data_IF_973984966280
#
_entry.id   IF_973984966280
#
_cell.length_a   1.000
_cell.length_b   1.000
_cell.length_c   1.000
_cell.angle_alpha   90.00
_cell.angle_beta   90.00
_cell.angle_gamma   90.00
#
_symmetry.space_group_name_H-M   'P 1'
#
loop_
_entity.id
_entity.type
_entity.pdbx_description
1 polymer ?
#
# COMPACT_ATOMS: atom_id res chain seq x y z
N UNK A 1 -4.39 20.59 -0.10
CA UNK A 1 -4.93 19.65 -0.91
C UNK A 1 -5.39 20.23 -2.35
N UNK A 2 -5.18 19.95 -3.53
CA UNK A 2 -5.21 20.81 -4.61
C UNK A 2 -6.06 20.15 -5.89
N UNK A 3 -6.84 20.41 -6.77
CA UNK A 3 -6.70 19.56 -7.90
C UNK A 3 -6.08 20.36 -8.96
N UNK A 4 -5.57 19.24 -9.92
CA UNK A 4 -4.72 19.97 -11.20
C UNK A 4 -5.80 20.11 -12.33
N UNK A 5 -5.65 21.30 -12.58
CA UNK A 5 -6.68 21.44 -14.23
C UNK A 5 -6.68 20.57 -15.04
N UNK A 6 -5.32 20.32 -15.34
CA UNK A 6 -5.02 19.06 -16.91
C UNK A 6 -4.10 18.20 -16.19
N UNK A 7 -4.22 17.21 -16.93
CA UNK A 7 -3.53 16.00 -17.06
C UNK A 7 -2.14 16.42 -17.43
N UNK A 8 -1.46 17.40 -17.67
CA UNK A 8 -0.12 17.64 -18.12
C UNK A 8 0.41 18.54 -16.88
N UNK A 9 -0.32 19.08 -16.05
CA UNK A 9 -0.54 19.54 -14.58
C UNK A 9 -0.27 18.89 -13.67
N UNK A 10 -0.82 17.96 -13.84
CA UNK A 10 -0.65 16.58 -12.82
C UNK A 10 0.42 15.57 -12.90
N UNK A 11 0.84 15.43 -13.96
CA UNK A 11 2.59 14.68 -14.59
C UNK A 11 3.49 15.46 -14.01
N UNK A 12 3.31 16.60 -14.11
CA UNK A 12 4.33 17.88 -13.92
C UNK A 12 5.08 17.47 -11.84
N UNK A 13 3.78 17.10 -11.80
CA UNK A 13 4.35 17.14 -10.05
C UNK A 13 3.98 15.56 -9.82
N UNK A 14 4.69 14.79 -10.37
CA UNK A 14 4.61 13.23 -10.51
C UNK A 14 3.66 12.04 -10.30
N UNK A 15 2.32 12.79 -10.54
CA UNK A 15 1.15 12.09 -10.90
C UNK A 15 1.41 11.02 -12.00
N UNK A 16 0.96 9.94 -11.63
CA UNK A 16 1.51 8.63 -12.55
C UNK A 16 0.90 8.60 -13.99
N UNK A 17 0.34 7.59 -14.32
CA UNK A 17 -0.44 6.67 -15.53
C UNK A 17 -1.69 7.27 -15.62
N UNK A 18 -2.07 7.16 -16.26
CA UNK A 18 -3.48 8.04 -16.91
C UNK A 18 -5.05 7.22 -15.45
N UNK A 19 -4.29 6.41 -15.07
CA UNK A 19 -5.68 5.69 -14.03
C UNK A 19 -4.64 6.20 -12.58
N UNK A 20 -4.32 6.94 -12.21
CA UNK A 20 -3.45 7.32 -10.72
C UNK A 20 -4.19 8.63 -10.18
N UNK A 21 -5.70 8.36 -10.04
CA UNK A 21 -6.77 9.29 -9.29
C UNK A 21 -5.98 10.58 -8.33
N UNK A 22 -5.05 10.62 -7.94
CA UNK A 22 -4.10 11.71 -6.89
C UNK A 22 -2.68 11.18 -6.90
N UNK A 23 -1.63 12.29 -6.65
CA UNK A 23 -0.42 11.53 -5.68
C UNK A 23 0.02 12.49 -4.88
N UNK A 24 0.68 11.98 -3.70
CA UNK A 24 1.10 13.03 -2.89
C UNK A 24 2.98 13.44 -2.86
N UNK A 25 3.15 14.97 -2.89
CA UNK A 25 4.38 15.22 -2.29
C UNK A 25 4.93 15.39 -0.88
N UNK A 26 6.13 16.36 -1.15
CA UNK A 26 6.42 16.47 0.09
C UNK A 26 5.54 17.87 0.89
N UNK A 27 4.75 18.65 -0.14
CA UNK A 27 4.14 19.67 0.23
C UNK A 27 2.29 19.88 0.32
N UNK A 28 1.80 18.87 -0.49
CA UNK A 28 0.64 18.94 -0.51
C UNK A 28 0.41 17.39 -1.24
N UNK A 29 -1.37 16.95 -1.42
CA UNK A 29 -1.86 16.53 -2.15
C UNK A 29 -2.47 16.64 -3.31
N UNK A 30 -2.12 16.65 -4.69
CA UNK A 30 -2.68 16.97 -5.64
C UNK A 30 -3.56 15.92 -6.06
N UNK A 31 -4.87 16.16 -6.40
CA UNK A 31 -6.02 14.74 -7.59
C UNK A 31 -5.97 15.30 -8.77
N UNK A 32 -5.92 14.09 -9.85
CA UNK A 32 -6.06 14.14 -11.25
C UNK A 32 -7.52 14.61 -11.29
N UNK A 33 -7.54 15.48 -12.79
CA UNK A 33 -8.66 16.20 -13.28
C UNK A 33 -9.96 15.17 -13.27
N UNK A 34 -9.68 13.92 -13.92
CA UNK A 34 -10.48 12.72 -13.64
C UNK A 34 -10.76 12.22 -12.17
N UNK A 35 -10.43 13.17 -11.32
CA UNK A 35 -11.13 12.60 -10.04
C UNK A 35 -12.28 13.49 -9.31
N UNK A 36 -12.64 14.37 -10.50
CA UNK A 36 -14.09 15.00 -10.42
C UNK A 36 -15.33 14.47 -10.38
N UNK A 37 -15.16 12.96 -11.43
CA UNK A 37 -15.82 12.09 -11.95
C UNK A 37 -16.14 10.99 -11.17
N UNK A 38 -15.37 10.43 -9.75
CA UNK A 38 -15.63 10.18 -9.08
C UNK A 38 -16.72 9.86 -8.26
N UNK A 39 -17.44 8.61 -7.44
CA UNK A 39 -18.41 8.95 -6.81
C UNK A 39 -17.15 8.89 -5.15
N UNK A 40 -18.58 9.57 -4.27
CA UNK A 40 -17.95 10.08 -2.58
C UNK A 40 -16.94 8.65 -2.20
N UNK A 41 -17.66 7.69 -2.24
CA UNK A 41 -16.60 6.49 -1.78
C UNK A 41 -15.47 6.15 -2.41
N UNK A 42 -15.31 6.03 -3.51
CA UNK A 42 -14.25 5.93 -4.07
C UNK A 42 -13.19 7.17 -3.83
N UNK A 43 -13.81 8.31 -3.75
CA UNK A 43 -13.20 9.69 -3.60
C UNK A 43 -12.64 8.97 -2.46
N UNK A 44 -13.39 8.96 -0.79
CA UNK A 44 -12.77 8.54 0.20
C UNK A 44 -12.33 7.78 0.20
N UNK A 45 -11.84 6.78 -0.50
CA UNK A 45 -11.10 6.09 -0.66
C UNK A 45 -9.49 6.44 -0.98
N UNK A 46 -9.24 7.17 -2.08
CA UNK A 46 -8.11 8.14 -2.65
C UNK A 46 -7.70 8.72 -1.44
N UNK A 47 -8.54 9.85 -1.01
CA UNK A 47 -8.16 10.80 0.32
C UNK A 47 -7.69 10.25 1.36
N UNK A 48 -8.00 9.13 1.50
CA UNK A 48 -7.72 8.22 2.79
C UNK A 48 -6.44 7.88 2.50
N UNK A 49 -6.16 7.17 1.45
CA UNK A 49 -4.81 6.66 1.02
C UNK A 49 -3.39 7.66 0.75
N UNK A 50 -4.20 8.91 0.22
CA UNK A 50 -2.86 10.22 -0.01
C UNK A 50 -2.66 10.50 1.43
N UNK A 51 -3.41 10.66 2.10
CA UNK A 51 -3.66 11.63 3.80
C UNK A 51 -2.71 10.28 4.45
N UNK A 52 -2.75 9.13 4.43
CA UNK A 52 -1.53 8.42 5.02
C UNK A 52 -0.12 8.32 4.16
N UNK A 53 0.25 8.53 3.10
CA UNK A 53 1.15 8.71 2.45
C UNK A 53 1.72 10.78 2.82
N UNK A 54 1.01 10.95 3.27
CA UNK A 54 1.39 13.02 3.24
C UNK A 54 1.61 12.48 5.12
N UNK A 55 1.02 12.05 5.76
CA UNK A 55 1.24 11.86 7.04
C UNK A 55 2.39 11.42 7.24
N UNK A 56 2.91 9.77 6.87
CA UNK A 56 3.83 9.33 6.79
C UNK A 56 5.29 10.10 6.53
N UNK A 57 4.94 10.66 5.22
CA UNK A 57 5.91 11.00 4.35
C UNK A 57 7.67 11.66 5.26
N UNK A 58 7.41 12.21 6.64
CA UNK A 58 8.48 12.41 7.30
C UNK A 58 10.05 10.97 7.88
N UNK A 59 8.46 10.21 7.71
CA UNK A 59 9.39 9.32 8.82
C UNK A 59 9.72 7.82 7.51
N UNK A 60 9.10 8.12 6.33
CA UNK A 60 9.26 7.17 5.43
C UNK A 60 10.30 7.14 4.65
N UNK A 61 11.46 6.25 4.49
CA UNK A 61 12.62 6.39 3.47
C UNK A 61 12.57 6.89 2.45
N UNK A 62 13.79 7.08 1.32
CA UNK A 62 13.32 7.21 0.00
C UNK A 62 13.29 5.52 -0.67
N UNK A 63 13.91 5.19 -0.02
CA UNK A 63 14.57 3.24 -0.32
C UNK A 63 13.37 2.88 0.13
N UNK A 64 12.59 3.04 0.84
CA UNK A 64 11.04 2.02 1.56
C UNK A 64 10.88 1.13 0.71
N UNK A 65 10.28 0.12 0.66
CA UNK A 65 9.58 -1.17 -0.45
C UNK A 65 8.42 -0.28 -0.38
N UNK A 66 8.22 0.03 -1.82
CA UNK A 66 7.01 0.78 -2.42
C UNK A 66 5.78 -0.06 -2.11
N UNK A 67 5.93 -1.54 -2.25
CA UNK A 67 4.56 -2.36 -2.49
C UNK A 67 4.05 -2.66 -0.90
N UNK A 68 4.84 -2.07 0.21
CA UNK A 68 4.78 -2.48 1.90
C UNK A 68 4.16 -1.47 1.98
N UNK A 69 4.71 0.05 1.46
CA UNK A 69 4.10 1.96 1.95
C UNK A 69 2.49 2.18 1.07
N UNK A 70 2.31 1.16 -0.10
CA UNK A 70 1.09 1.00 -1.07
C UNK A 70 -0.07 0.22 -0.29
N UNK A 71 0.53 -1.10 0.39
CA UNK A 71 -0.47 -1.73 0.97
C UNK A 71 -1.21 -1.43 2.17
N UNK A 72 -0.09 -0.94 3.08
CA UNK A 72 -0.28 -0.18 4.44
C UNK A 72 -1.21 1.04 4.15
N UNK A 73 -1.26 1.91 2.81
CA UNK A 73 -1.72 3.03 2.62
C UNK A 73 -3.47 2.80 2.27
N UNK A 74 -3.40 1.25 1.16
CA UNK A 74 -4.75 0.46 1.26
C UNK A 74 -5.35 0.45 2.29
N UNK A 75 -4.80 -0.58 3.10
CA UNK A 75 -5.12 -1.09 4.50
C UNK A 75 -5.80 0.29 5.09
N UNK A 76 -5.31 1.28 5.36
CA UNK A 76 -5.98 2.65 6.19
C UNK A 76 -7.16 3.10 5.44
N UNK A 77 -7.14 2.90 4.39
CA UNK A 77 -8.28 3.74 2.86
C UNK A 77 -9.07 2.69 2.76
N UNK A 78 -9.31 2.42 2.60
CA UNK A 78 -10.69 0.82 1.73
C UNK A 78 -11.29 0.08 2.75
N UNK A 79 -12.58 0.31 2.77
CA UNK A 79 -13.27 -0.37 4.06
C UNK A 79 -12.87 -1.82 4.32
N UNK A 80 -13.37 -2.44 5.11
CA UNK A 80 -13.12 -4.21 5.02
C UNK A 80 -14.07 -4.59 4.00
N UNK A 81 -13.48 -5.51 3.78
CA UNK A 81 -14.31 -6.25 2.08
C UNK A 81 -14.05 -8.02 2.28
N UNK A 82 -14.89 -9.07 2.39
CA UNK A 82 -14.42 -10.26 2.06
C UNK A 82 -12.81 -10.20 0.96
N UNK A 83 -12.08 -11.42 0.73
CA UNK A 83 -10.97 -11.82 0.25
C UNK A 83 -12.24 -11.97 -1.15
N UNK A 84 -12.02 -11.71 -2.38
CA UNK A 84 -12.68 -12.49 -3.71
C UNK A 84 -11.95 -14.21 -3.78
N UNK A 85 -12.76 -14.88 -4.63
CA UNK A 85 -12.66 -16.12 -4.69
C UNK A 85 -11.43 -16.49 -5.48
N UNK A 86 -10.46 -15.42 -6.12
CA UNK A 86 -9.24 -16.22 -6.58
C UNK A 86 -8.08 -15.72 -5.60
N UNK A 87 -8.29 -14.73 -4.43
CA UNK A 87 -7.43 -14.74 -3.34
C UNK A 87 -6.43 -15.00 -3.16
N UNK A 88 -6.39 -16.44 -2.89
CA UNK A 88 -5.71 -17.79 -2.51
C UNK A 88 -4.92 -18.32 -3.33
N UNK A 89 -5.09 -18.17 -5.08
CA UNK A 89 -4.52 -18.39 -5.47
C UNK A 89 -3.12 -17.08 -5.75
N UNK A 90 -3.90 -15.71 -6.53
CA UNK A 90 -3.04 -14.89 -6.41
C UNK A 90 -2.07 -14.33 -5.17
N UNK A 91 -2.07 -15.12 -3.76
CA UNK A 91 -1.71 -15.15 -2.96
C UNK A 91 -0.19 -15.87 -2.95
N UNK A 92 -0.20 -17.50 -3.79
CA UNK A 92 0.60 -18.23 -3.50
C UNK A 92 1.72 -17.32 -4.50
N UNK A 93 1.68 -16.43 -5.19
CA UNK A 93 2.63 -16.04 -6.13
C UNK A 93 3.79 -15.00 -5.38
N UNK A 94 3.28 -15.17 -3.93
CA UNK A 94 4.22 -14.26 -2.68
C UNK A 94 4.11 -12.98 -2.69
N UNK A 95 4.86 -11.72 -2.02
CA UNK A 95 4.74 -10.39 -1.88
C UNK A 95 4.90 -10.13 -3.31
N UNK A 96 4.74 -8.64 -3.45
CA UNK A 96 4.98 -7.91 -5.07
C UNK A 96 6.25 -7.53 -4.60
N UNK A 97 7.04 -7.29 -5.72
CA UNK A 97 7.87 -6.54 -6.40
C UNK A 97 7.25 -4.59 -6.20
N UNK A 98 8.38 -4.00 -6.28
CA UNK A 98 7.92 -3.03 -6.53
C UNK A 98 7.76 -2.74 -8.01
N UNK A 99 8.57 -3.41 -9.00
CA UNK A 99 8.41 -3.90 -10.21
C UNK A 99 7.06 -3.71 -10.82
N UNK A 100 6.58 -4.68 -9.80
CA UNK A 100 5.42 -4.87 -9.99
C UNK A 100 4.11 -4.42 -10.19
N UNK A 101 4.03 -3.09 -9.42
CA UNK A 101 3.51 -1.71 -9.02
C UNK A 101 3.26 -1.09 -10.43
N UNK A 102 4.33 -1.39 -11.02
CA UNK A 102 4.09 -0.46 -12.42
C UNK A 102 4.06 -2.04 -13.84
N UNK A 103 3.60 -2.72 -13.44
CA UNK A 103 3.57 -3.98 -14.41
C UNK A 103 2.24 -4.17 -15.12
N UNK A 104 1.94 -4.90 -16.07
CA UNK A 104 0.66 -4.83 -16.68
C UNK A 104 -0.26 -5.24 -15.63
N UNK A 105 0.45 -6.07 -14.57
CA UNK A 105 -1.00 -6.95 -13.79
C UNK A 105 -0.92 -6.37 -11.81
N UNK A 106 -0.26 -4.68 -12.48
CA UNK A 106 -0.19 -4.05 -10.95
C UNK A 106 -1.42 -3.88 -9.92
N UNK A 107 -2.80 -4.09 -10.59
CA UNK A 107 -3.95 -3.95 -10.04
C UNK A 107 -3.76 -5.26 -8.97
N UNK A 108 -3.42 -6.87 -9.58
CA UNK A 108 -2.95 -7.69 -8.33
C UNK A 108 -1.95 -7.81 -7.71
N UNK A 109 -0.55 -6.73 -8.35
CA UNK A 109 0.31 -6.38 -7.29
C UNK A 109 -0.21 -5.44 -5.99
N UNK A 110 -1.09 -5.11 -5.94
CA UNK A 110 -2.25 -3.31 -5.01
C UNK A 110 -2.29 -5.08 -3.86
N UNK A 111 -3.56 -5.65 -5.07
CA UNK A 111 -3.88 -6.54 -3.77
C UNK A 111 -3.35 -7.17 -3.11
N UNK A 112 -2.17 -8.16 -3.64
CA UNK A 112 -1.59 -8.54 -3.12
C UNK A 112 -0.52 -7.56 -1.42
N UNK A 113 -0.26 -6.55 -1.96
CA UNK A 113 0.18 -5.74 -0.73
C UNK A 113 -0.87 -5.25 0.40
N UNK A 114 -2.04 -5.27 -0.21
CA UNK A 114 -3.04 -4.67 0.80
C UNK A 114 -3.65 -5.76 1.77
N UNK A 115 -3.72 -6.95 0.83
CA UNK A 115 -4.38 -8.14 1.87
C UNK A 115 -2.61 -8.95 2.62
N UNK A 116 -1.71 -8.67 1.87
CA UNK A 116 -0.58 -8.77 3.10
C UNK A 116 -0.76 -8.05 4.68
N UNK A 117 -0.74 -6.58 3.99
CA UNK A 117 -1.23 -5.49 5.52
C UNK A 117 -2.56 -5.73 6.54
N UNK A 118 -3.46 -6.49 5.44
CA UNK A 118 -4.66 -7.00 6.49
C UNK A 118 -4.26 -8.16 7.15
N UNK A 119 -3.78 -9.20 6.66
CA UNK A 119 -3.26 -10.49 7.11
C UNK A 119 -2.39 -9.59 8.48
N UNK A 120 -1.63 -9.04 8.39
CA UNK A 120 -0.61 -8.15 9.60
C UNK A 120 -1.36 -8.01 10.77
N UNK A 121 -2.63 -7.26 10.59
CA UNK A 121 -3.59 -6.42 10.97
C UNK A 121 -4.67 -7.50 11.84
N UNK A 122 -5.13 -8.23 11.37
CA UNK A 122 -6.03 -9.42 11.21
C UNK A 122 -5.14 -10.21 12.44
N UNK A 123 -4.26 -10.79 12.49
CA UNK A 123 -3.14 -12.22 12.56
C UNK A 123 -2.53 -11.50 13.89
N UNK A 124 -1.83 -10.20 13.86
CA UNK A 124 -0.54 -9.39 14.89
C UNK A 124 -1.12 -8.55 15.14
N UNK A 125 -2.39 -8.13 14.94
CA UNK A 125 -2.80 -6.82 15.45
C UNK A 125 -2.62 -5.11 14.46
N UNK A 126 -3.10 -4.06 14.84
CA UNK A 126 -2.90 -3.23 14.31
C UNK A 126 -1.54 -2.38 14.47
N UNK A 127 -1.07 -2.67 15.81
CA UNK A 127 -0.27 -1.89 17.09
C UNK A 127 1.27 -2.64 16.41
N UNK A 128 1.57 -4.22 15.37
CA UNK A 128 2.30 -5.02 14.83
C UNK A 128 2.49 -4.53 13.45
N UNK A 129 1.25 -4.30 12.87
CA UNK A 129 1.26 -3.56 11.61
C UNK A 129 2.38 -2.11 11.11
N UNK A 130 1.77 -1.44 11.84
CA UNK A 130 2.58 -0.07 12.52
C UNK A 130 4.01 -0.11 12.83
N UNK A 131 4.31 -1.12 13.89
CA UNK A 131 5.32 -1.78 13.69
C UNK A 131 6.51 -2.65 12.69
N UNK A 132 5.97 -3.24 12.17
CA UNK A 132 6.25 -3.55 10.50
C UNK A 132 6.64 -2.54 10.03
N UNK A 133 5.62 -1.29 9.33
CA UNK A 133 5.74 -0.44 8.54
C UNK A 133 7.20 0.78 9.39
N UNK A 134 7.02 1.00 10.75
CA UNK A 134 8.33 1.58 11.21
C UNK A 134 9.71 1.33 10.67
N UNK A 135 9.71 -0.09 10.91
CA UNK A 135 10.59 -0.72 10.63
C UNK A 135 11.28 -0.70 9.81
N UNK A 136 10.40 -1.42 8.72
CA UNK A 136 10.73 -1.80 7.05
C UNK A 136 10.89 -0.65 6.58
N UNK A 137 10.48 0.35 6.68
CA UNK A 137 9.99 1.34 5.87
C UNK A 137 10.82 2.66 6.40
N UNK A 138 11.29 2.91 7.72
CA UNK A 138 11.24 4.05 7.94
C UNK A 138 13.37 4.70 7.81
N UNK A 139 13.98 5.64 8.24
CA UNK A 139 15.16 6.12 7.68
C UNK A 139 16.13 4.76 8.64
N UNK A 140 17.13 4.05 7.63
CA UNK A 140 18.00 3.51 7.98
C UNK A 140 17.09 2.10 8.11
N UNK A 141 16.37 1.50 7.56
CA UNK A 141 15.71 0.40 7.74
C UNK A 141 16.86 -0.72 7.37
N UNK A 142 16.43 -1.75 7.90
CA UNK A 142 16.84 -3.25 8.04
C UNK A 142 16.34 -3.85 6.60
N UNK A 143 17.16 -5.21 6.16
CA UNK A 143 16.09 -5.55 5.31
C UNK A 143 14.59 -6.19 5.97
N UNK A 144 14.34 -6.85 4.60
CA UNK A 144 12.19 -7.35 4.98
C UNK A 144 12.12 -8.11 5.64
N UNK A 145 13.27 -9.34 5.68
CA UNK A 145 13.11 -10.25 6.90
C UNK A 145 13.53 -10.08 8.71
N UNK A 146 14.64 -9.34 8.59
CA UNK A 146 14.80 -8.26 9.91
C UNK A 146 13.70 -7.72 10.31
N UNK A 147 13.25 -6.38 9.50
CA UNK A 147 12.25 -6.02 10.13
C UNK A 147 10.57 -6.51 10.53
N UNK A 148 10.16 -7.91 9.39
CA UNK A 148 9.63 -9.15 10.06
C UNK A 148 9.76 -9.51 10.98
N UNK A 149 11.24 -9.96 11.56
CA UNK A 149 11.28 -10.86 12.76
C UNK A 149 11.53 -9.76 13.64
N UNK A 150 11.95 -8.89 13.46
CA UNK A 150 11.60 -7.86 14.92
C UNK A 150 10.29 -7.46 15.11
N UNK A 151 9.38 -7.05 14.22
CA UNK A 151 7.74 -6.73 14.26
C UNK A 151 6.88 -7.64 14.65
N UNK A 152 7.35 -8.94 14.16
CA UNK A 152 6.32 -10.09 14.46
C UNK A 152 6.66 -11.32 15.22
N UNK A 153 7.83 -11.16 15.32
CA UNK A 153 8.64 -12.15 16.44
C UNK A 153 8.37 -13.60 15.71
N UNK A 154 8.71 -13.69 14.30
CA UNK A 154 8.47 -14.80 13.66
C UNK A 154 9.25 -14.59 12.24
N UNK A 155 10.16 -15.85 11.52
CA UNK A 155 10.86 -15.38 10.00
C UNK A 155 9.96 -15.18 8.91
N UNK A 156 10.18 -14.48 8.32
CA UNK A 156 9.71 -13.74 7.12
C UNK A 156 8.97 -15.46 6.57
N UNK A 157 9.50 -16.80 6.36
CA UNK A 157 9.18 -17.68 5.57
C UNK A 157 7.96 -18.23 6.60
N UNK A 158 7.82 -18.35 7.63
CA UNK A 158 6.90 -18.45 8.65
C UNK A 158 5.77 -17.77 8.21
N UNK A 159 5.77 -16.38 8.38
CA UNK A 159 4.83 -15.22 7.89
C UNK A 159 4.15 -15.36 7.18
N UNK A 160 4.96 -15.81 6.02
CA UNK A 160 4.70 -15.87 4.41
C UNK A 160 3.81 -17.31 4.49
N UNK A 161 3.83 -18.24 5.11
CA UNK A 161 2.85 -19.39 4.95
C UNK A 161 1.72 -19.22 5.83
N UNK A 162 2.03 -18.82 6.86
CA UNK A 162 0.71 -18.19 7.71
C UNK A 162 -0.15 -17.66 7.32
N UNK A 163 0.44 -16.25 5.81
CA UNK A 163 -0.57 -15.56 4.85
C UNK A 163 -1.16 -16.34 3.96
N UNK A 164 -0.78 -17.32 3.22
CA UNK A 164 -1.08 -18.39 2.84
C UNK A 164 -2.09 -18.95 3.11
N UNK A 165 -2.22 -19.40 4.25
CA UNK A 165 -3.14 -20.14 5.02
C UNK A 165 -4.53 -19.33 5.43
N UNK A 166 -4.27 -17.91 5.81
CA UNK A 166 -5.28 -17.22 6.26
C UNK A 166 -6.13 -16.53 4.88
N UNK A 167 -5.71 -17.40 3.52
CA UNK A 167 -6.55 -16.80 2.21
C UNK A 167 -7.08 -17.61 2.24
N UNK A 168 -7.21 -19.03 3.14
CA UNK A 168 -7.85 -20.08 2.28
C UNK A 168 -9.08 -20.32 3.42
N UNK A 169 -8.56 -19.48 4.99
CA UNK A 169 -9.42 -19.84 5.74
C UNK A 169 -10.94 -18.89 5.83
#
# INVERSE_FOLDING_TARGET
MVAAGTDAQFAAVGGGDTDTAATTTGERIMFAPGAAHMDDAALRIVLRHELFHYAARAETAADAPRWLTEGVADFVARPPAPLPANAAETIQRGLPTDADLSGPERSLAYDRAWWFARFVADTYGTAALRDLYVRACGHGHPDLSAAVQQSLGSDLAEVLAAWRQWATG
#
